data_IF_355809720906
#
_entry.id   IF_355809720906
#
_cell.length_a   1.000
_cell.length_b   1.000
_cell.length_c   1.000
_cell.angle_alpha   90.00
_cell.angle_beta   90.00
_cell.angle_gamma   90.00
#
_symmetry.space_group_name_H-M   'P 1'
#
loop_
_entity.id
_entity.type
_entity.pdbx_description
1 polymer ?
#
# COMPACT_ATOMS: atom_id res chain seq x y z
N UNK A 1 5.15 -19.08 -28.66
CA UNK A 1 4.86 -17.75 -28.74
C UNK A 1 4.10 -17.37 -27.42
N UNK A 2 4.87 -16.53 -26.94
CA UNK A 2 4.60 -15.92 -25.19
C UNK A 2 2.99 -14.41 -26.04
N UNK A 3 1.88 -14.36 -25.64
CA UNK A 3 0.92 -13.42 -25.78
C UNK A 3 1.40 -12.68 -24.82
N UNK A 4 1.40 -11.32 -24.89
CA UNK A 4 1.19 -10.15 -23.48
C UNK A 4 -0.13 -9.57 -23.63
N UNK A 5 -0.59 -9.62 -22.49
CA UNK A 5 -1.22 -8.77 -22.19
C UNK A 5 -1.55 -7.43 -21.66
N UNK A 6 -2.37 -6.17 -22.17
CA UNK A 6 -1.84 -4.97 -22.09
C UNK A 6 -2.59 -5.01 -20.30
N UNK A 7 -2.00 -4.66 -19.86
CA UNK A 7 -2.85 -3.60 -18.86
C UNK A 7 -2.45 -2.63 -17.96
N UNK A 8 -3.41 -1.96 -17.61
CA UNK A 8 -3.33 -0.52 -16.87
C UNK A 8 -2.67 -0.64 -15.49
N UNK A 9 -2.05 0.55 -15.46
CA UNK A 9 -1.13 0.51 -14.11
C UNK A 9 -1.15 1.96 -13.83
N UNK A 10 -1.65 2.17 -12.68
CA UNK A 10 -1.07 3.30 -11.56
C UNK A 10 -0.24 4.37 -11.89
N UNK A 11 -0.57 5.51 -12.53
CA UNK A 11 0.83 6.69 -12.76
C UNK A 11 1.57 7.28 -11.83
N UNK A 12 3.29 7.53 -12.08
CA UNK A 12 3.96 7.88 -10.58
C UNK A 12 3.19 9.28 -9.74
N UNK A 13 2.37 9.65 -11.05
CA UNK A 13 1.73 11.42 -10.63
C UNK A 13 0.55 10.83 -9.96
N UNK A 14 -0.25 9.85 -9.83
CA UNK A 14 -1.25 9.48 -9.12
C UNK A 14 -1.06 8.53 -7.91
N UNK A 15 -0.05 7.94 -8.09
CA UNK A 15 0.88 7.22 -7.00
C UNK A 15 1.31 8.51 -5.91
N UNK A 16 1.51 9.43 -6.19
CA UNK A 16 2.13 10.52 -5.31
C UNK A 16 1.02 11.34 -4.68
N UNK A 17 0.22 11.93 -5.80
CA UNK A 17 -0.73 12.20 -5.25
C UNK A 17 -1.66 11.64 -3.75
N UNK A 18 -1.87 10.10 -3.67
CA UNK A 18 -2.55 9.22 -2.92
C UNK A 18 -1.40 9.18 -2.06
N UNK A 19 -0.29 9.07 -1.87
CA UNK A 19 0.88 9.25 -0.67
C UNK A 19 0.56 10.41 -0.08
N UNK A 20 0.42 12.03 -0.70
CA UNK A 20 0.54 12.78 -0.30
C UNK A 20 -0.63 13.04 0.73
N UNK A 21 -1.69 13.05 0.11
CA UNK A 21 -3.27 13.24 0.81
C UNK A 21 -3.66 12.01 2.05
N UNK A 22 -2.64 10.82 1.69
CA UNK A 22 -2.96 9.82 2.88
C UNK A 22 -1.93 10.53 4.46
N UNK A 23 -0.98 10.91 3.77
CA UNK A 23 0.28 11.39 4.94
C UNK A 23 -0.38 12.98 5.89
N UNK A 24 -1.44 13.69 4.31
CA UNK A 24 -1.86 14.75 4.79
C UNK A 24 -3.05 14.26 5.99
N UNK A 25 -3.92 13.70 5.56
CA UNK A 25 -4.69 13.20 6.79
C UNK A 25 -4.30 12.86 7.83
N UNK A 26 -3.65 11.73 7.88
CA UNK A 26 -2.76 11.72 9.21
C UNK A 26 -2.30 12.61 10.31
N UNK A 27 -1.76 13.25 9.33
CA UNK A 27 -1.12 14.47 10.40
C UNK A 27 -2.26 15.29 10.48
N UNK A 28 -3.92 15.64 10.01
CA UNK A 28 -4.90 16.58 10.67
C UNK A 28 -5.13 15.64 11.66
N UNK A 29 -5.01 14.23 11.67
CA UNK A 29 -5.27 13.34 12.69
C UNK A 29 -4.72 13.38 14.18
N UNK A 30 -3.45 13.65 13.78
CA UNK A 30 -2.40 13.89 14.88
C UNK A 30 -1.59 12.55 15.11
N UNK A 31 -1.78 12.06 13.68
CA UNK A 31 -0.96 10.66 13.64
C UNK A 31 0.34 10.76 12.10
N UNK A 32 1.55 10.63 12.45
CA UNK A 32 2.51 10.18 12.06
C UNK A 32 2.86 9.11 11.50
N UNK A 33 2.29 8.91 9.80
CA UNK A 33 2.26 7.59 9.05
C UNK A 33 3.45 7.80 7.98
N UNK A 34 3.34 6.57 7.46
CA UNK A 34 3.87 5.88 6.53
C UNK A 34 2.99 5.96 5.03
N UNK A 35 3.16 6.04 3.98
CA UNK A 35 1.96 5.60 2.87
C UNK A 35 2.50 5.11 1.69
N UNK A 36 2.35 3.76 1.25
CA UNK A 36 2.69 3.45 0.23
C UNK A 36 1.78 3.16 -0.89
N UNK A 37 2.30 3.23 -1.96
CA UNK A 37 1.08 2.69 -3.20
C UNK A 37 2.28 1.89 -4.36
N UNK A 38 1.58 1.16 -4.45
CA UNK A 38 1.75 0.05 -5.48
C UNK A 38 1.14 -0.24 -6.52
N UNK A 39 1.70 -0.93 -8.10
CA UNK A 39 1.41 -1.37 -8.90
C UNK A 39 0.33 -2.63 -9.13
N UNK A 40 -0.60 -2.65 -9.98
CA UNK A 40 -1.15 -4.25 -10.25
C UNK A 40 0.05 -5.57 -10.16
N UNK A 41 1.53 -4.89 -10.05
CA UNK A 41 2.37 -6.51 -10.46
C UNK A 41 3.11 -6.60 -8.63
N UNK A 42 2.89 -5.60 -8.10
CA UNK A 42 3.03 -5.38 -6.82
C UNK A 42 4.26 -4.28 -6.48
N UNK A 43 5.11 -3.68 -8.22
CA UNK A 43 6.24 -2.66 -7.58
C UNK A 43 5.65 -1.12 -6.90
N UNK A 44 6.62 -1.05 -6.15
CA UNK A 44 6.78 0.16 -5.59
C UNK A 44 6.55 1.52 -6.57
N UNK A 45 5.62 2.09 -6.53
CA UNK A 45 5.46 3.41 -7.26
C UNK A 45 5.53 4.71 -6.47
N UNK A 46 5.14 4.89 -5.55
CA UNK A 46 4.99 5.74 -4.57
C UNK A 46 5.34 5.86 -3.17
N UNK A 47 6.35 6.20 -2.51
CA UNK A 47 6.18 5.87 -1.17
C UNK A 47 6.11 7.37 -0.19
N UNK A 48 5.57 7.24 0.98
CA UNK A 48 6.02 8.90 1.59
C UNK A 48 6.51 8.34 3.21
N UNK A 49 6.70 9.18 3.67
CA UNK A 49 7.29 9.35 5.36
C UNK A 49 6.97 10.54 5.75
N UNK A 50 5.94 10.50 6.67
CA UNK A 50 5.77 11.63 7.56
C UNK A 50 6.76 11.44 8.76
N UNK A 51 7.35 13.05 9.24
CA UNK A 51 8.66 13.09 9.74
C UNK A 51 8.21 12.89 11.18
N UNK A 52 8.88 12.28 11.57
CA UNK A 52 8.72 11.31 13.06
C UNK A 52 7.76 9.97 13.38
N UNK A 53 7.74 9.59 11.54
CA UNK A 53 6.54 8.08 12.09
C UNK A 53 7.54 7.23 12.38
N UNK A 54 6.79 6.28 12.92
CA UNK A 54 7.52 5.43 13.85
C UNK A 54 8.63 4.33 12.73
N UNK A 55 9.75 4.10 12.81
CA UNK A 55 10.92 3.70 11.62
C UNK A 55 10.02 2.37 11.06
N UNK A 56 9.66 1.31 11.99
CA UNK A 56 9.47 -0.20 11.80
C UNK A 56 7.92 -0.11 10.84
N UNK A 57 7.45 1.14 10.68
CA UNK A 57 6.04 1.42 10.40
C UNK A 57 6.37 1.54 8.55
N UNK A 58 7.47 1.48 8.20
CA UNK A 58 8.22 1.97 6.78
C UNK A 58 7.72 0.57 5.97
N UNK A 59 8.50 -0.27 6.40
CA UNK A 59 7.87 -1.72 5.49
C UNK A 59 6.54 -1.73 6.00
N UNK A 60 5.95 -1.95 7.19
CA UNK A 60 4.53 -2.16 7.28
C UNK A 60 3.82 -1.85 6.00
N UNK A 61 3.71 -0.44 6.17
CA UNK A 61 3.19 0.25 4.73
C UNK A 61 3.53 -0.74 3.08
N UNK A 62 4.79 -0.48 2.98
CA UNK A 62 4.70 -1.49 1.92
C UNK A 62 4.36 -2.41 1.74
N UNK A 63 4.75 -3.38 3.15
CA UNK A 63 3.66 -5.02 2.67
C UNK A 63 2.08 -4.52 2.67
N UNK A 64 1.67 -4.00 3.34
CA UNK A 64 0.40 -3.48 3.22
C UNK A 64 0.00 -3.40 1.62
N UNK A 65 0.76 -2.64 1.08
CA UNK A 65 0.39 -2.14 -0.56
C UNK A 65 0.44 -3.49 -1.11
N UNK A 66 1.71 -4.36 -1.29
CA UNK A 66 1.82 -5.42 -1.26
C UNK A 66 0.91 -6.36 -1.49
N UNK A 67 0.25 -6.73 -0.28
CA UNK A 67 -0.65 -7.56 0.23
C UNK A 67 -2.01 -7.31 -0.51
N UNK A 68 -2.16 -5.90 -0.64
CA UNK A 68 -3.35 -5.30 -1.26
C UNK A 68 -3.92 -5.48 -2.36
N UNK A 69 -2.37 -5.05 -3.19
CA UNK A 69 -2.37 -5.48 -4.75
C UNK A 69 -2.53 -7.02 -4.92
N UNK A 70 -2.17 -8.09 -4.54
CA UNK A 70 -1.80 -9.40 -4.62
C UNK A 70 -2.81 -10.06 -4.16
N UNK A 71 -3.80 -9.52 -3.17
CA UNK A 71 -4.99 -10.17 -2.96
C UNK A 71 -6.54 -9.49 -3.43
N UNK A 72 -6.15 -8.26 -4.21
CA UNK A 72 -7.41 -7.26 -4.62
C UNK A 72 -8.41 -6.60 -3.59
N UNK A 73 -7.73 -6.34 -2.28
CA UNK A 73 -8.33 -5.80 -1.19
C UNK A 73 -8.11 -5.59 -0.20
N UNK A 74 -8.39 -4.82 1.00
CA UNK A 74 -8.01 -4.03 2.02
C UNK A 74 -7.08 -5.45 2.99
N UNK A 75 -6.18 -4.89 3.09
CA UNK A 75 -5.60 -6.26 4.42
C UNK A 75 -6.47 -6.27 5.72
N UNK A 76 -7.68 -5.49 6.38
CA UNK A 76 -8.18 -5.76 7.11
C UNK A 76 -8.83 -6.56 6.59
N UNK A 77 -10.02 -6.58 5.74
CA UNK A 77 -10.64 -7.74 4.92
C UNK A 77 -9.63 -9.01 5.01
N UNK A 78 -8.56 -8.96 4.01
CA UNK A 78 -8.05 -10.14 4.04
C UNK A 78 -8.06 -10.87 5.86
N UNK A 79 -7.64 -10.04 6.54
CA UNK A 79 -7.07 -10.78 8.06
C UNK A 79 -8.50 -10.81 8.70
N UNK A 80 -9.83 -10.62 8.63
CA UNK A 80 -11.01 -10.92 9.11
C UNK A 80 -11.14 -12.37 8.38
N UNK A 81 -11.26 -12.69 7.16
CA UNK A 81 -11.09 -13.78 6.16
C UNK A 81 -10.13 -14.87 6.47
N UNK A 82 -8.84 -14.46 7.27
CA UNK A 82 -8.09 -15.36 7.52
C UNK A 82 -7.54 -15.87 8.76
N UNK A 83 -8.27 -15.08 9.93
CA UNK A 83 -8.17 -15.15 11.53
C UNK A 83 -8.29 -16.49 12.00
N UNK A 84 -9.34 -17.31 11.35
CA UNK A 84 -9.46 -18.48 12.25
C UNK A 84 -8.68 -19.61 11.44
N UNK A 85 -8.10 -19.35 10.85
CA UNK A 85 -7.15 -20.19 9.79
C UNK A 85 -5.41 -20.49 10.48
N UNK A 86 -5.12 -21.83 11.14
CA UNK A 86 -4.07 -21.90 12.34
C UNK A 86 -2.81 -22.05 10.92
N UNK A 87 -3.05 -22.24 9.72
CA UNK A 87 -1.98 -21.77 8.96
C UNK A 87 -1.28 -21.17 8.20
N UNK A 88 -2.00 -20.06 8.67
CA UNK A 88 -1.86 -18.44 8.35
C UNK A 88 -2.04 -17.17 9.43
#
# INVERSE_FOLDING_TARGET
MTAAVPGASISQDAGLAAVEAAVAKGLEMGCRINAAVVDAGGNLVAFLRADGAFLPSIAIAQDKAYTAAGFGMATDRLYRLIEGSPAL
#
